data_IF_999574347684
#
_entry.id   IF_999574347684
#
_cell.length_a   1.000
_cell.length_b   1.000
_cell.length_c   1.000
_cell.angle_alpha   90.00
_cell.angle_beta   90.00
_cell.angle_gamma   90.00
#
_symmetry.space_group_name_H-M   'P 1'
#
loop_
_entity.id
_entity.type
_entity.pdbx_description
1 polymer ?
#
# COMPACT_ATOMS: atom_id res chain seq x y z
N UNK A 1 -10.84 1.25 -0.94
CA UNK A 1 -11.73 1.96 -0.18
C UNK A 1 -11.27 2.82 1.50
N UNK A 2 -10.03 2.06 1.56
CA UNK A 2 -9.03 2.42 2.80
C UNK A 2 -8.98 3.56 2.86
N UNK A 3 -8.00 3.76 1.49
CA UNK A 3 -7.88 5.40 1.70
C UNK A 3 -8.49 6.14 1.72
N UNK A 4 -9.76 6.27 1.85
CA UNK A 4 -11.10 6.99 1.58
C UNK A 4 -11.94 7.13 3.22
N UNK A 5 -11.29 6.39 3.88
CA UNK A 5 -11.84 6.02 5.07
C UNK A 5 -11.04 6.98 6.00
N UNK A 6 -9.47 6.80 5.70
CA UNK A 6 -7.96 7.39 6.69
C UNK A 6 -8.24 8.73 6.06
N UNK A 7 -8.75 9.46 5.42
CA UNK A 7 -8.54 11.34 5.03
C UNK A 7 -9.44 11.69 5.42
N UNK A 8 -9.44 12.63 6.02
CA UNK A 8 -10.14 13.43 6.32
C UNK A 8 -11.04 14.16 5.06
N UNK A 9 -12.55 14.53 5.55
CA UNK A 9 -13.57 14.63 3.85
C UNK A 9 -12.51 15.63 2.93
N UNK A 10 -11.81 16.91 3.79
CA UNK A 10 -11.23 18.04 3.06
C UNK A 10 -9.87 17.54 2.03
N UNK A 11 -9.29 16.54 2.41
CA UNK A 11 -8.35 16.05 1.64
C UNK A 11 -8.34 14.50 1.53
N UNK A 12 -9.55 14.34 0.89
CA UNK A 12 -9.67 13.36 0.41
C UNK A 12 -9.55 12.42 -0.15
N UNK A 13 -9.93 13.55 -1.49
CA UNK A 13 -9.73 13.57 -2.98
C UNK A 13 -8.22 13.57 -3.61
N UNK A 14 -7.58 14.55 -2.56
CA UNK A 14 -5.55 14.72 -2.95
C UNK A 14 -5.02 13.10 -2.16
N UNK A 15 -5.90 12.80 -1.28
CA UNK A 15 -5.48 11.47 -0.68
C UNK A 15 -5.21 10.37 -1.66
N UNK A 16 -6.39 10.58 -2.17
CA UNK A 16 -7.02 9.18 -2.95
C UNK A 16 -6.12 9.23 -4.23
N UNK A 17 -6.19 10.46 -4.69
CA UNK A 17 -5.56 10.65 -6.09
C UNK A 17 -3.82 10.42 -5.98
N UNK A 18 -3.21 11.01 -4.72
CA UNK A 18 -1.80 10.64 -4.48
C UNK A 18 -1.24 9.02 -4.46
N UNK A 19 -2.51 8.43 -3.59
CA UNK A 19 -2.47 6.88 -3.48
C UNK A 19 -2.83 6.02 -4.40
N UNK A 20 -3.53 6.30 -5.24
CA UNK A 20 -3.40 6.32 -6.64
C UNK A 20 -2.26 6.14 -7.71
N UNK A 21 -1.89 7.09 -7.43
CA UNK A 21 -0.37 7.67 -8.97
C UNK A 21 0.83 7.16 -7.76
N UNK A 22 0.59 6.42 -6.70
CA UNK A 22 1.71 5.77 -6.00
C UNK A 22 1.98 4.50 -6.63
N UNK A 23 0.76 3.63 -6.47
CA UNK A 23 0.38 2.35 -7.45
C UNK A 23 0.31 2.19 -8.30
N UNK A 24 0.44 3.51 -9.62
CA UNK A 24 0.70 2.73 -10.66
C UNK A 24 1.88 3.38 -11.25
N UNK A 25 2.33 4.26 -10.70
CA UNK A 25 4.31 4.61 -10.92
C UNK A 25 4.98 3.23 -10.06
N UNK A 26 4.58 2.58 -9.04
CA UNK A 26 5.26 1.37 -8.65
C UNK A 26 5.42 0.44 -9.69
N UNK A 27 3.97 -0.13 -10.07
CA UNK A 27 3.44 -0.83 -10.82
C UNK A 27 4.17 -0.87 -12.31
N UNK A 28 4.50 0.54 -12.70
CA UNK A 28 5.49 0.39 -13.85
C UNK A 28 6.37 0.49 -13.96
N UNK A 29 7.19 0.90 -12.71
CA UNK A 29 8.63 0.58 -11.87
C UNK A 29 8.87 -1.20 -11.87
N UNK A 30 7.76 -2.05 -11.50
CA UNK A 30 8.09 -3.19 -11.27
C UNK A 30 8.23 -3.77 -12.73
N UNK A 31 6.86 -3.57 -13.68
CA UNK A 31 7.19 -4.24 -15.22
C UNK A 31 8.16 -3.55 -15.77
N UNK A 32 8.53 -2.54 -15.80
CA UNK A 32 9.89 -1.91 -16.54
C UNK A 32 11.10 -2.61 -15.94
N UNK A 33 11.63 -2.89 -14.65
CA UNK A 33 12.55 -3.42 -14.13
C UNK A 33 12.73 -5.12 -14.27
N UNK A 34 11.40 -5.39 -14.09
CA UNK A 34 11.40 -7.46 -13.99
C UNK A 34 11.90 -7.89 -15.28
N UNK A 35 12.00 -7.50 -16.34
CA UNK A 35 12.75 -7.99 -17.28
C UNK A 35 14.81 -8.27 -16.92
N UNK A 36 15.14 -6.95 -16.29
CA UNK A 36 16.54 -6.65 -15.80
C UNK A 36 16.01 -7.72 -14.59
N UNK A 37 15.27 -7.74 -13.70
CA UNK A 37 15.74 -8.87 -12.83
C UNK A 37 15.39 -10.24 -12.82
N UNK A 38 14.56 -10.86 -13.98
CA UNK A 38 14.93 -12.12 -14.55
C UNK A 38 16.17 -12.30 -15.51
N UNK A 39 16.90 -11.18 -16.17
CA UNK A 39 17.89 -11.45 -16.61
C UNK A 39 19.36 -11.55 -15.35
N UNK A 40 19.61 -10.98 -14.35
CA UNK A 40 20.00 -10.66 -13.39
C UNK A 40 20.72 -12.11 -12.81
N UNK A 41 19.40 -12.51 -12.66
CA UNK A 41 19.53 -13.50 -11.24
C UNK A 41 19.25 -14.72 -12.05
N UNK A 42 20.46 -16.10 -10.88
CA UNK A 42 20.62 -17.02 -11.73
C UNK A 42 19.17 -18.06 -11.26
N UNK A 43 18.22 -17.77 -11.09
CA UNK A 43 16.79 -18.27 -10.86
C UNK A 43 16.04 -17.37 -10.95
N UNK A 44 14.14 -17.40 -11.58
CA UNK A 44 13.42 -16.71 -11.47
C UNK A 44 12.51 -16.77 -9.59
N UNK A 45 13.00 -17.49 -8.71
CA UNK A 45 12.71 -18.23 -7.59
C UNK A 45 12.98 -17.39 -6.72
N UNK A 46 13.98 -16.95 -6.77
CA UNK A 46 14.12 -15.72 -6.34
C UNK A 46 13.75 -13.98 -6.06
N UNK A 47 13.20 -13.60 -7.08
CA UNK A 47 12.11 -12.55 -7.76
C UNK A 47 10.66 -13.23 -6.48
N UNK A 48 10.28 -14.02 -6.88
CA UNK A 48 9.19 -14.54 -6.06
C UNK A 48 9.55 -14.85 -4.38
N UNK A 49 10.58 -15.05 -3.95
CA UNK A 49 10.39 -15.21 -2.52
C UNK A 49 10.95 -14.07 -2.13
N UNK A 50 11.54 -12.51 -2.57
CA UNK A 50 11.49 -11.24 -2.56
C UNK A 50 10.09 -10.32 -2.46
N UNK A 51 9.04 -11.26 -3.33
CA UNK A 51 7.97 -9.88 -3.13
C UNK A 51 6.82 -11.19 -2.05
N UNK A 52 7.27 -12.43 -1.66
CA UNK A 52 6.48 -13.19 -0.53
C UNK A 52 6.62 -12.60 0.44
N UNK A 53 8.64 -12.19 0.72
CA UNK A 53 9.04 -11.61 2.28
C UNK A 53 8.49 -10.12 2.23
N UNK A 54 7.85 -9.21 0.79
CA UNK A 54 7.40 -7.88 1.13
C UNK A 54 5.91 -8.19 1.35
N UNK A 55 4.71 -9.61 1.37
CA UNK A 55 3.78 -9.61 2.00
C UNK A 55 3.73 -10.01 3.20
N UNK A 56 4.86 -10.81 3.88
CA UNK A 56 4.96 -10.42 5.09
C UNK A 56 5.38 -9.41 6.04
N UNK A 57 5.99 -8.40 5.58
CA UNK A 57 6.43 -6.92 5.79
C UNK A 57 4.93 -5.79 5.44
N UNK A 58 4.41 -6.49 4.81
CA UNK A 58 3.07 -5.56 4.74
C UNK A 58 2.07 -6.13 5.28
N UNK A 59 2.22 -7.60 5.92
CA UNK A 59 1.20 -7.92 6.54
C UNK A 59 1.64 -7.17 7.97
N UNK A 60 2.65 -6.99 8.65
CA UNK A 60 3.39 -6.43 10.17
C UNK A 60 2.52 -5.25 10.13
N UNK A 61 3.22 -4.72 8.81
CA UNK A 61 2.55 -2.89 9.02
C UNK A 61 1.13 -3.02 8.96
N UNK A 62 0.23 -3.90 8.25
CA UNK A 62 -1.39 -3.69 8.54
C UNK A 62 -1.53 -4.01 10.11
N UNK A 63 -0.67 -5.20 10.72
CA UNK A 63 -1.45 -5.36 11.86
C UNK A 63 -0.65 -3.94 13.25
N UNK A 64 0.09 -3.59 12.75
CA UNK A 64 1.13 -2.61 14.28
C UNK A 64 0.07 -1.37 13.80
N UNK A 65 0.42 -1.04 12.49
CA UNK A 65 0.53 0.50 11.76
C UNK A 65 -0.83 1.06 11.67
N UNK A 66 -2.34 0.38 11.02
CA UNK A 66 -2.81 0.35 10.14
C UNK A 66 -4.46 0.34 11.59
N UNK A 67 -4.92 1.15 11.05
CA UNK A 67 -6.38 1.78 12.51
C UNK A 67 -7.49 0.70 11.67
N UNK A 68 -7.73 0.10 12.43
CA UNK A 68 -9.30 -0.45 12.31
C UNK A 68 -10.44 0.21 12.17
N UNK A 69 -10.72 0.43 10.83
CA UNK A 69 -12.10 1.01 10.24
C UNK A 69 -12.82 0.84 10.41
N UNK A 70 -13.59 -0.97 10.07
CA UNK A 70 -14.29 -1.72 9.77
C UNK A 70 -15.52 -1.77 11.16
N UNK A 71 -16.65 -1.57 10.87
CA UNK A 71 -18.10 -0.77 11.49
C UNK A 71 -17.70 0.73 12.35
N UNK A 72 -16.87 1.77 12.64
CA UNK A 72 -17.02 2.72 12.72
C UNK A 72 -17.46 3.41 11.66
N UNK A 73 -17.64 5.15 12.19
CA UNK A 73 -18.68 5.95 11.22
C UNK A 73 -17.08 6.78 10.77
N UNK A 74 -16.97 7.61 9.99
CA UNK A 74 -16.43 8.25 9.19
C UNK A 74 -15.75 9.71 10.51
N UNK A 75 -16.98 10.27 10.83
CA UNK A 75 -16.13 10.59 12.37
C UNK A 75 -16.07 10.08 13.49
N UNK A 76 -15.66 9.45 13.57
CA UNK A 76 -15.18 8.34 15.05
C UNK A 76 -13.59 7.81 14.52
N UNK A 77 -13.73 7.89 13.25
CA UNK A 77 -12.60 7.59 12.45
C UNK A 77 -11.39 8.74 12.62
N UNK A 78 -12.24 9.90 12.14
CA UNK A 78 -11.36 10.99 11.88
C UNK A 78 -11.13 11.56 13.01
N UNK A 79 -11.84 11.74 14.91
CA UNK A 79 -11.40 11.93 16.14
C UNK A 79 -10.75 11.26 16.57
N UNK A 80 -10.60 9.91 15.73
CA UNK A 80 -9.25 8.93 16.46
C UNK A 80 -8.03 9.09 15.74
N UNK A 81 -7.85 9.49 14.58
CA UNK A 81 -6.58 9.57 13.55
C UNK A 81 -5.79 10.82 13.85
N UNK A 82 -6.79 12.00 13.99
CA UNK A 82 -6.13 13.46 14.66
C UNK A 82 -6.17 13.99 15.76
N UNK A 83 -6.11 13.14 16.65
CA UNK A 83 -5.90 13.45 18.23
C UNK A 83 -3.96 13.06 18.15
#
# INVERSE_FOLDING_TARGET
VFISEIFPTEVRAQGQSFGSSTHWVLAALITLFMPVAMAGLSSPGFVFLFFAGMMVLQLIFVIFMMPETKGKTLEELQESILK
#
